data_IF_895540834333
#
_entry.id   IF_895540834333
#
_cell.length_a   1.000
_cell.length_b   1.000
_cell.length_c   1.000
_cell.angle_alpha   90.00
_cell.angle_beta   90.00
_cell.angle_gamma   90.00
#
_symmetry.space_group_name_H-M   'P 1'
#
loop_
_entity.id
_entity.type
_entity.pdbx_description
1 polymer ?
#
# COMPACT_ATOMS: atom_id res chain seq x y z
N UNK A 1 -18.52 0.84 -0.96
CA UNK A 1 -17.92 1.57 0.47
C UNK A 1 -16.27 0.93 0.52
N UNK A 2 -15.55 1.89 0.67
CA UNK A 2 -14.34 1.45 1.05
C UNK A 2 -14.24 1.06 2.60
N UNK A 3 -13.58 0.51 2.88
CA UNK A 3 -13.63 0.04 4.29
C UNK A 3 -13.84 -1.07 4.91
N UNK A 4 -14.45 -2.32 4.24
CA UNK A 4 -14.21 -3.57 5.07
C UNK A 4 -13.99 -4.25 4.22
N UNK A 5 -13.04 -5.40 4.47
CA UNK A 5 -12.71 -6.51 4.06
C UNK A 5 -13.47 -7.30 4.02
N UNK A 6 -14.31 -7.70 2.90
CA UNK A 6 -15.25 -8.97 3.04
C UNK A 6 -15.11 -10.04 3.87
N UNK A 7 -15.93 -11.05 4.55
CA UNK A 7 -14.78 -12.08 5.15
C UNK A 7 -14.40 -12.76 4.80
N UNK A 8 -14.73 -12.93 3.44
CA UNK A 8 -14.51 -13.89 2.09
C UNK A 8 -12.73 -13.77 1.89
N UNK A 9 -12.54 -12.19 1.39
CA UNK A 9 -11.81 -11.00 1.31
C UNK A 9 -10.79 -11.65 2.14
N UNK A 10 -11.26 -11.82 3.25
CA UNK A 10 -9.72 -12.05 4.23
C UNK A 10 -8.88 -13.02 4.59
N UNK A 11 -10.02 -14.04 4.34
CA UNK A 11 -9.35 -15.15 4.52
C UNK A 11 -8.58 -15.66 3.50
N UNK A 12 -9.33 -15.06 2.14
CA UNK A 12 -8.33 -15.31 0.60
C UNK A 12 -6.85 -14.65 1.40
N UNK A 13 -7.15 -13.74 1.71
CA UNK A 13 -5.42 -12.58 1.71
C UNK A 13 -4.46 -13.28 2.59
N UNK A 14 -5.23 -13.99 3.80
CA UNK A 14 -4.50 -14.79 4.77
C UNK A 14 -4.18 -15.79 3.81
N UNK A 15 -4.56 -16.69 3.47
CA UNK A 15 -4.15 -18.00 2.49
C UNK A 15 -2.96 -17.39 1.60
N UNK A 16 -3.32 -16.51 0.46
CA UNK A 16 -1.76 -16.21 -0.01
C UNK A 16 -0.71 -15.42 0.90
N UNK A 17 -1.21 -14.79 1.78
CA UNK A 17 0.27 -14.82 2.48
C UNK A 17 0.70 -15.76 2.76
N UNK A 18 0.31 -16.75 3.29
CA UNK A 18 1.09 -17.52 3.99
C UNK A 18 1.75 -18.70 2.83
N UNK A 19 1.21 -18.10 1.48
CA UNK A 19 1.81 -19.14 0.08
C UNK A 19 2.98 -18.24 -0.42
N UNK A 20 2.54 -16.66 -0.39
CA UNK A 20 3.52 -16.51 -0.71
C UNK A 20 5.04 -16.43 -0.25
N UNK A 21 4.47 -15.94 1.50
CA UNK A 21 5.39 -16.15 2.33
C UNK A 21 6.65 -17.50 2.32
N UNK A 22 6.04 -18.65 2.58
CA UNK A 22 6.35 -19.69 1.87
C UNK A 22 7.23 -19.92 0.72
N UNK A 23 7.15 -18.82 -0.35
CA UNK A 23 7.99 -18.56 -1.45
C UNK A 23 8.64 -17.63 -1.37
N UNK A 24 9.56 -16.79 -0.39
CA UNK A 24 10.72 -16.33 0.14
C UNK A 24 9.75 -14.68 -0.16
N UNK A 25 8.69 -14.52 -0.50
CA UNK A 25 8.22 -13.33 -0.59
C UNK A 25 8.34 -12.52 0.83
N UNK A 26 8.76 -11.11 0.51
CA UNK A 26 8.72 -10.23 1.80
C UNK A 26 7.53 -9.56 2.21
N UNK A 27 7.09 -9.90 3.75
CA UNK A 27 5.66 -8.63 4.05
C UNK A 27 5.05 -8.07 2.94
N UNK A 28 6.20 -6.76 2.91
CA UNK A 28 5.43 -5.05 1.69
C UNK A 28 5.39 -5.49 0.39
N UNK A 29 6.03 -6.83 -0.34
CA UNK A 29 5.59 -6.96 -1.53
C UNK A 29 4.35 -7.90 -1.61
N UNK A 30 4.13 -8.82 -0.28
CA UNK A 30 2.94 -9.40 -0.31
C UNK A 30 1.78 -8.27 -0.02
N UNK A 31 1.99 -7.57 0.28
CA UNK A 31 0.80 -6.76 0.75
C UNK A 31 0.61 -5.26 -0.43
N UNK A 32 1.62 -5.27 -1.12
CA UNK A 32 1.51 -4.74 -2.21
C UNK A 32 0.80 -5.29 -3.22
N UNK A 33 0.97 -6.48 -3.39
CA UNK A 33 0.17 -7.79 -4.45
C UNK A 33 -1.27 -7.49 -3.97
N UNK A 34 -1.45 -7.94 -2.74
CA UNK A 34 -3.12 -7.72 -2.03
C UNK A 34 -3.84 -6.95 -1.92
N UNK A 35 -2.91 -5.27 -1.89
CA UNK A 35 -3.38 -4.05 -2.15
C UNK A 35 -3.90 -4.15 -3.94
N UNK A 36 -3.25 -4.34 -4.50
CA UNK A 36 -3.75 -4.34 -5.79
C UNK A 36 -4.53 -5.42 -6.46
N UNK A 37 -4.70 -6.88 -5.83
CA UNK A 37 -5.65 -7.81 -6.19
C UNK A 37 -7.02 -7.14 -5.70
N UNK A 38 -7.19 -6.59 -4.37
CA UNK A 38 -8.84 -6.08 -3.26
C UNK A 38 -9.33 -5.48 -4.42
N UNK A 39 -8.55 -4.25 -5.80
CA UNK A 39 -9.24 -3.34 -6.12
C UNK A 39 -9.48 -3.99 -7.63
N UNK A 40 -8.70 -5.03 -7.51
CA UNK A 40 -8.91 -5.54 -9.14
C UNK A 40 -9.72 -6.83 -9.31
N UNK A 41 -9.68 -7.49 -8.25
CA UNK A 41 -10.81 -8.80 -7.94
C UNK A 41 -11.32 -9.04 -6.88
N UNK A 42 -11.48 -7.84 -5.75
CA UNK A 42 -11.67 -8.18 -4.37
C UNK A 42 -11.16 -9.53 -3.61
N UNK A 43 -9.70 -9.68 -4.58
CA UNK A 43 -9.25 -10.97 -3.77
C UNK A 43 -9.61 -12.33 -4.26
N UNK A 44 -10.64 -11.70 -5.37
CA UNK A 44 -11.64 -13.38 -5.63
C UNK A 44 -11.01 -14.26 -6.81
N UNK A 45 -10.61 -15.48 -6.92
CA UNK A 45 -9.98 -16.40 -8.28
C UNK A 45 -10.85 -16.87 -9.13
N UNK A 46 -12.42 -16.44 -8.61
CA UNK A 46 -13.04 -16.94 -9.30
C UNK A 46 -13.94 -15.56 -10.31
N UNK A 47 -13.02 -14.37 -10.18
CA UNK A 47 -13.65 -13.17 -11.24
C UNK A 47 -12.80 -13.41 -12.54
N UNK A 48 -14.09 -12.51 -13.52
CA UNK A 48 -13.60 -12.65 -14.69
C UNK A 48 -14.20 -11.46 -15.29
N UNK A 49 -13.49 -10.32 -16.00
CA UNK A 49 -14.03 -9.20 -16.62
C UNK A 49 -15.49 -8.76 -16.99
N UNK A 50 -16.11 -8.31 -16.76
CA UNK A 50 -17.40 -8.45 -17.46
C UNK A 50 -18.40 -9.03 -16.53
N UNK A 51 -18.35 -9.70 -15.83
CA UNK A 51 -18.77 -10.64 -15.22
C UNK A 51 -20.12 -10.05 -14.49
N UNK A 52 -19.79 -9.35 -13.92
CA UNK A 52 -21.45 -8.25 -13.16
C UNK A 52 -22.11 -7.90 -13.97
N UNK A 53 -21.52 -7.77 -15.63
CA UNK A 53 -22.86 -7.34 -16.44
C UNK A 53 -24.05 -7.96 -16.07
N UNK A 54 -25.13 -7.56 -17.22
CA UNK A 54 -26.53 -8.46 -17.39
C UNK A 54 -25.98 -9.86 -18.39
N UNK A 55 -26.49 -10.91 -18.58
CA UNK A 55 -26.34 -12.04 -19.42
C UNK A 55 -26.49 -11.53 -20.98
N UNK A 56 -25.99 -12.06 -21.94
CA UNK A 56 -24.96 -12.60 -22.03
C UNK A 56 -23.47 -12.68 -22.00
N UNK A 57 -23.15 -11.27 -21.86
CA UNK A 57 -21.82 -10.73 -21.62
C UNK A 57 -21.29 -11.13 -20.01
N UNK A 58 -22.26 -10.92 -18.95
CA UNK A 58 -22.15 -10.71 -17.88
C UNK A 58 -22.39 -12.85 -17.46
N UNK A 59 -22.16 -13.29 -16.05
CA UNK A 59 -22.42 -14.53 -15.67
C UNK A 59 -23.62 -15.22 -15.45
N UNK A 60 -23.44 -16.46 -15.60
CA UNK A 60 -24.31 -17.56 -15.15
C UNK A 60 -23.74 -18.29 -14.27
N UNK A 61 -24.56 -19.27 -13.90
CA UNK A 61 -23.88 -20.26 -12.89
C UNK A 61 -22.82 -21.56 -13.89
N UNK A 62 -23.02 -21.50 -15.42
CA UNK A 62 -22.55 -22.43 -16.08
C UNK A 62 -21.37 -21.18 -16.69
N UNK A 63 -21.37 -20.31 -16.72
CA UNK A 63 -20.27 -19.30 -17.10
C UNK A 63 -18.64 -19.30 -17.17
N UNK A 64 -18.26 -19.99 -15.75
CA UNK A 64 -17.07 -20.42 -15.19
C UNK A 64 -16.23 -21.74 -16.28
N UNK A 65 -17.28 -22.40 -16.71
CA UNK A 65 -16.79 -23.31 -17.13
C UNK A 65 -17.28 -23.78 -19.03
N UNK A 66 -17.41 -22.80 -19.41
CA UNK A 66 -17.74 -22.36 -20.75
C UNK A 66 -16.95 -21.25 -21.03
N UNK A 67 -16.14 -22.25 -22.29
CA UNK A 67 -14.67 -21.14 -22.81
C UNK A 67 -15.02 -20.28 -23.99
N UNK A 68 -16.41 -20.28 -24.48
CA UNK A 68 -16.78 -19.55 -25.20
C UNK A 68 -17.23 -18.18 -24.52
N UNK A 69 -17.59 -18.38 -23.84
CA UNK A 69 -17.76 -17.38 -22.47
C UNK A 69 -16.27 -16.51 -22.05
N UNK A 70 -15.86 -17.15 -21.50
CA UNK A 70 -14.51 -16.76 -21.00
C UNK A 70 -13.87 -16.20 -22.28
N UNK A 71 -14.02 -16.42 -23.59
CA UNK A 71 -13.52 -16.51 -24.83
C UNK A 71 -14.11 -14.84 -25.48
N UNK A 72 -14.88 -14.43 -24.59
CA UNK A 72 -15.51 -12.86 -25.19
C UNK A 72 -14.81 -11.68 -24.51
N UNK A 73 -14.19 -10.54 -26.34
CA UNK A 73 -13.05 -9.81 -26.15
C UNK A 73 -14.13 -8.80 -25.55
N UNK A 74 -13.21 -7.35 -25.79
CA UNK A 74 -13.69 -5.84 -24.76
C UNK A 74 -14.46 -5.63 -25.73
N UNK A 75 -14.35 -5.84 -27.01
CA UNK A 75 -15.63 -4.70 -27.45
C UNK A 75 -17.06 -5.16 -27.63
N UNK A 76 -16.97 -6.76 -27.11
CA UNK A 76 -18.24 -7.27 -26.62
C UNK A 76 -18.70 -6.90 -25.29
N UNK A 77 -17.74 -6.57 -24.29
CA UNK A 77 -17.76 -6.14 -23.19
C UNK A 77 -18.03 -4.90 -22.75
N UNK A 78 -17.68 -3.79 -23.62
CA UNK A 78 -17.49 -2.21 -23.39
C UNK A 78 -18.04 -1.95 -24.39
N UNK A 79 -19.50 -2.42 -25.52
CA UNK A 79 -20.10 -1.49 -26.61
C UNK A 79 -19.04 -1.04 -27.49
N UNK A 80 -18.28 -1.67 -28.23
CA UNK A 80 -17.14 -1.45 -29.08
C UNK A 80 -16.11 -0.64 -28.78
N UNK A 81 -15.77 -0.68 -27.03
CA UNK A 81 -14.36 -0.12 -26.99
C UNK A 81 -13.39 -1.17 -26.58
N UNK A 82 -11.99 -1.08 -26.20
CA UNK A 82 -10.67 -1.82 -25.75
C UNK A 82 -10.64 -2.98 -27.12
N UNK A 83 -10.74 -2.68 -28.13
CA UNK A 83 -10.33 -4.05 -29.13
C UNK A 83 -8.88 -4.42 -28.69
N UNK A 84 -7.86 -4.02 -28.19
CA UNK A 84 -6.82 -4.63 -27.71
C UNK A 84 -7.30 -5.67 -26.85
N UNK A 85 -8.38 -5.85 -25.99
CA UNK A 85 -8.52 -7.45 -24.97
C UNK A 85 -9.40 -7.87 -26.42
N UNK A 86 -8.73 -9.49 -26.35
CA UNK A 86 -9.18 -10.55 -26.84
C UNK A 86 -9.84 -11.37 -26.36
N UNK A 87 -9.14 -11.67 -25.17
CA UNK A 87 -9.99 -12.13 -24.45
C UNK A 87 -10.10 -11.36 -22.94
N UNK A 88 -11.36 -11.76 -22.13
CA UNK A 88 -11.23 -10.98 -20.85
C UNK A 88 -10.74 -11.60 -19.81
N UNK A 89 -10.00 -10.38 -18.60
CA UNK A 89 -9.28 -10.94 -18.00
C UNK A 89 -10.06 -11.75 -16.86
N UNK A 90 -9.23 -12.85 -16.50
CA UNK A 90 -9.30 -13.86 -15.65
C UNK A 90 -8.72 -13.68 -13.98
N UNK A 91 -9.26 -13.87 -13.16
CA UNK A 91 -9.00 -14.77 -11.69
C UNK A 91 -8.34 -13.05 -10.78
N UNK A 92 -7.52 -13.27 -10.20
CA UNK A 92 -6.73 -12.42 -8.86
C UNK A 92 -6.09 -10.96 -9.61
N UNK A 93 -5.40 -11.25 -10.68
CA UNK A 93 -4.69 -10.32 -11.63
C UNK A 93 -5.17 -10.32 -12.88
N UNK A 94 -6.48 -10.62 -12.76
CA UNK A 94 -7.32 -10.19 -14.51
C UNK A 94 -6.45 -10.53 -15.65
N UNK A 95 -5.53 -11.60 -15.56
CA UNK A 95 -4.88 -12.44 -16.70
C UNK A 95 -5.68 -12.78 -17.51
N UNK A 96 -5.06 -11.16 -19.33
CA UNK A 96 -5.89 -11.41 -20.08
C UNK A 96 -4.94 -11.46 -21.19
N UNK A 97 -5.97 -11.85 -22.60
CA UNK A 97 -4.83 -11.54 -23.94
C UNK A 97 -5.06 -10.32 -24.46
N UNK A 98 -4.19 -9.91 -25.09
CA UNK A 98 -3.94 -8.97 -25.99
C UNK A 98 -3.62 -8.74 -26.92
N UNK A 99 -3.78 -8.13 -27.97
CA UNK A 99 -3.67 -7.95 -29.57
C UNK A 99 -2.21 -7.52 -29.32
N UNK A 100 -1.87 -6.64 -27.92
CA UNK A 100 -0.13 -6.22 -28.42
C UNK A 100 0.53 -7.77 -27.98
N UNK A 101 0.11 -9.44 -28.04
CA UNK A 101 0.49 -10.41 -27.25
C UNK A 101 0.88 -10.76 -26.30
N UNK A 102 -0.04 -10.19 -25.41
CA UNK A 102 -0.07 -11.15 -24.34
C UNK A 102 -1.18 -12.22 -24.31
N UNK A 103 -1.15 -13.41 -23.93
CA UNK A 103 -1.90 -14.48 -24.08
C UNK A 103 -1.93 -15.14 -22.70
N UNK A 104 -1.70 -14.30 -21.78
CA UNK A 104 -2.27 -15.02 -19.83
C UNK A 104 -3.24 -15.56 -19.50
N UNK A 105 -4.22 -15.05 -20.36
CA UNK A 105 -5.99 -15.53 -20.26
C UNK A 105 -5.56 -17.45 -20.60
N UNK A 106 -5.64 -17.37 -22.07
CA UNK A 106 -5.24 -18.72 -22.08
C UNK A 106 -4.13 -19.35 -21.84
N UNK A 107 -3.04 -19.22 -21.33
CA UNK A 107 -1.99 -18.82 -20.71
C UNK A 107 -2.59 -20.48 -19.34
N UNK A 108 -3.11 -18.84 -18.40
CA UNK A 108 -3.88 -19.51 -17.45
C UNK A 108 -5.06 -21.24 -17.84
N UNK A 109 -5.86 -21.39 -18.79
CA UNK A 109 -6.41 -22.09 -18.71
C UNK A 109 -5.97 -23.31 -19.36
N UNK A 110 -5.04 -23.39 -20.09
CA UNK A 110 -4.30 -24.45 -20.41
C UNK A 110 -3.20 -24.69 -18.97
N UNK A 111 -2.69 -24.16 -18.66
CA UNK A 111 -2.00 -24.62 -16.99
C UNK A 111 -3.16 -25.21 -16.33
N UNK A 112 -4.55 -24.52 -15.71
CA UNK A 112 -5.48 -25.41 -15.04
C UNK A 112 -5.95 -26.69 -15.49
N UNK A 113 -5.70 -26.49 -16.87
CA UNK A 113 -6.11 -28.05 -17.67
C UNK A 113 -4.88 -29.18 -17.48
N UNK A 114 -3.44 -28.76 -17.57
CA UNK A 114 -2.77 -29.73 -17.25
C UNK A 114 -2.10 -30.12 -15.70
N UNK A 115 -2.78 -29.25 -15.03
CA UNK A 115 -2.84 -29.55 -13.24
C UNK A 115 -4.54 -30.57 -12.66
N UNK A 116 -5.08 -30.35 -13.87
CA UNK A 116 -6.42 -30.97 -13.86
C UNK A 116 -7.43 -30.11 -12.69
N UNK A 117 -7.26 -29.29 -12.65
CA UNK A 117 -7.99 -28.27 -11.48
C UNK A 117 -8.89 -27.26 -12.25
N UNK A 118 -9.40 -26.62 -11.59
CA UNK A 118 -10.42 -25.57 -12.26
C UNK A 118 -9.34 -24.51 -12.04
N UNK A 119 -9.78 -23.32 -13.16
CA UNK A 119 -8.87 -22.17 -13.25
C UNK A 119 -9.23 -21.04 -12.21
N UNK A 120 -10.18 -21.07 -11.49
CA UNK A 120 -10.30 -20.10 -10.48
C UNK A 120 -10.47 -20.94 -8.97
N UNK A 121 -9.48 -22.02 -9.15
CA UNK A 121 -8.52 -22.60 -7.77
C UNK A 121 -7.74 -21.47 -7.20
N UNK A 122 -7.96 -21.13 -5.93
CA UNK A 122 -7.34 -20.15 -5.13
C UNK A 122 -5.32 -20.82 -5.59
N UNK A 123 -5.25 -21.91 -4.94
CA UNK A 123 -3.97 -22.41 -5.74
C UNK A 123 -3.37 -22.57 -6.58
N UNK A 124 -4.24 -22.88 -7.46
CA UNK A 124 -3.70 -23.06 -8.81
C UNK A 124 -3.40 -21.77 -9.49
N UNK A 125 -4.03 -20.56 -9.45
CA UNK A 125 -3.85 -18.72 -9.55
C UNK A 125 -2.59 -18.88 -9.33
N UNK A 126 -2.35 -19.18 -8.14
CA UNK A 126 -0.81 -18.47 -7.30
C UNK A 126 0.38 -19.56 -7.89
N UNK A 127 0.30 -20.63 -8.12
CA UNK A 127 0.85 -21.16 -8.69
C UNK A 127 1.23 -20.91 -10.04
N UNK A 128 0.53 -20.69 -10.89
CA UNK A 128 0.55 -20.40 -12.06
C UNK A 128 0.86 -18.83 -12.56
N UNK A 129 0.61 -18.36 -11.40
CA UNK A 129 1.75 -16.54 -11.70
C UNK A 129 3.28 -17.33 -11.50
N UNK A 130 3.46 -18.13 -10.80
CA UNK A 130 5.32 -18.64 -10.32
C UNK A 130 5.98 -20.01 -11.47
N UNK A 131 4.88 -20.05 -12.20
CA UNK A 131 5.53 -21.08 -12.70
C UNK A 131 4.73 -21.47 -13.93
N UNK A 132 3.35 -21.06 -14.45
CA UNK A 132 2.59 -20.97 -15.34
C UNK A 132 2.73 -19.85 -16.41
N UNK A 133 2.99 -19.02 -15.90
CA UNK A 133 2.90 -17.54 -16.79
C UNK A 133 4.25 -17.41 -17.77
N UNK A 134 4.00 -16.39 -18.17
CA UNK A 134 4.89 -16.35 -19.31
C UNK A 134 6.48 -15.83 -17.76
N UNK A 135 7.46 -16.64 -19.09
CA UNK A 135 8.74 -16.45 -18.30
C UNK A 135 9.12 -15.13 -17.69
N UNK A 136 9.08 -13.91 -18.50
CA UNK A 136 9.40 -12.62 -18.33
C UNK A 136 8.33 -12.34 -16.81
N UNK A 137 7.29 -12.64 -17.06
CA UNK A 137 6.52 -12.49 -15.29
C UNK A 137 6.86 -13.12 -14.19
N UNK A 138 7.08 -14.55 -14.13
CA UNK A 138 7.98 -15.46 -13.58
C UNK A 138 9.57 -14.56 -12.72
N UNK A 139 9.79 -14.04 -13.53
CA UNK A 139 11.31 -13.73 -13.79
C UNK A 139 10.95 -12.63 -12.66
N UNK A 140 10.65 -11.61 -13.40
CA UNK A 140 10.00 -10.47 -12.89
C UNK A 140 9.80 -11.09 -10.95
N UNK A 141 8.67 -11.45 -10.96
CA UNK A 141 8.31 -11.86 -10.13
C UNK A 141 9.05 -12.28 -9.04
N UNK A 142 9.69 -13.02 -9.02
CA UNK A 142 10.98 -13.23 -8.04
C UNK A 142 11.92 -12.40 -7.61
N UNK A 143 12.20 -10.98 -8.46
CA UNK A 143 12.77 -10.44 -8.13
C UNK A 143 12.51 -9.23 -6.60
N UNK A 144 10.69 -8.95 -7.53
CA UNK A 144 9.83 -8.62 -6.57
C UNK A 144 9.94 -8.53 -5.45
N UNK A 145 9.40 -10.22 -5.40
CA UNK A 145 9.67 -10.18 -3.78
C UNK A 145 10.79 -9.98 -3.18
N UNK A 146 12.26 -9.76 -2.83
CA UNK A 146 12.93 -9.19 -2.49
C UNK A 146 12.82 -8.03 -1.85
N UNK A 147 12.02 -7.22 -2.49
CA UNK A 147 12.03 -5.80 -2.52
C UNK A 147 11.41 -5.65 -0.57
N UNK A 148 12.03 -4.69 -0.06
CA UNK A 148 11.25 -4.28 1.47
C UNK A 148 11.00 -2.68 1.47
N UNK A 149 10.96 -2.24 0.65
CA UNK A 149 10.08 -0.87 0.31
C UNK A 149 9.14 -0.60 0.75
N UNK A 150 8.36 0.28 0.95
CA UNK A 150 6.77 0.75 0.97
C UNK A 150 6.30 0.03 0.73
N UNK A 151 5.09 -0.98 1.40
CA UNK A 151 3.60 -1.67 0.66
C UNK A 151 3.22 -0.80 -0.73
N UNK A 152 3.06 0.82 -0.33
CA UNK A 152 2.38 1.58 -1.22
C UNK A 152 3.32 2.18 -2.30
N UNK A 153 4.46 2.35 -2.26
CA UNK A 153 5.16 2.14 -3.59
C UNK A 153 4.93 1.09 -4.07
N UNK A 154 5.18 -0.36 -3.65
CA UNK A 154 5.58 -1.21 -4.33
C UNK A 154 4.26 -1.91 -4.77
N UNK A 155 3.25 -1.76 -4.27
CA UNK A 155 1.86 -1.35 -4.84
C UNK A 155 1.90 -0.89 -6.10
N UNK A 156 2.03 0.48 -6.49
CA UNK A 156 2.54 0.65 -7.91
C UNK A 156 3.01 0.10 -8.43
N UNK A 157 4.36 -0.06 -7.79
CA UNK A 157 5.42 -0.73 -8.90
C UNK A 157 5.01 -2.08 -9.72
N UNK A 158 4.17 -3.49 -9.07
CA UNK A 158 3.29 -4.15 -9.07
C UNK A 158 1.89 -3.70 -10.30
N UNK A 159 1.21 -2.63 -10.10
CA UNK A 159 0.38 -2.36 -11.23
C UNK A 159 0.96 -1.87 -12.24
N UNK A 160 2.17 -1.19 -12.00
CA UNK A 160 2.77 -0.46 -13.78
C UNK A 160 3.46 -1.90 -14.18
N UNK A 161 4.33 -2.55 -13.72
CA UNK A 161 5.09 -3.85 -14.68
C UNK A 161 4.54 -5.43 -14.20
N UNK A 162 3.89 -5.63 -13.64
CA UNK A 162 3.08 -6.84 -13.68
C UNK A 162 1.84 -7.17 -13.71
N UNK A 163 0.77 -5.93 -13.30
CA UNK A 163 -0.76 -5.81 -13.76
C UNK A 163 -0.78 -5.12 -15.62
N UNK A 164 0.43 -3.92 -15.52
CA UNK A 164 0.89 -3.84 -17.02
C UNK A 164 -0.36 -2.28 -16.86
N UNK A 165 -0.52 -1.98 -15.94
CA UNK A 165 -1.34 -0.85 -16.00
C UNK A 165 -0.49 0.37 -15.27
N UNK A 166 -0.81 1.53 -16.20
CA UNK A 166 -0.02 2.75 -15.31
C UNK A 166 -0.51 4.03 -14.65
N UNK A 167 -1.40 3.99 -13.81
CA UNK A 167 -1.94 4.37 -12.57
C UNK A 167 -3.51 4.01 -12.52
N UNK A 168 -4.46 3.35 -12.77
CA UNK A 168 -6.04 3.43 -12.22
C UNK A 168 -6.03 2.75 -10.88
N UNK A 169 -6.68 3.97 -10.50
CA UNK A 169 -7.30 3.95 -9.22
C UNK A 169 -5.30 3.27 -8.34
N UNK A 170 -4.55 4.22 -8.32
CA UNK A 170 -3.56 3.94 -7.81
C UNK A 170 -3.52 4.32 -6.50
N UNK A 171 -4.19 5.20 -6.27
CA UNK A 171 -4.18 5.56 -4.68
C UNK A 171 -4.94 4.91 -3.55
N UNK A 172 -6.09 4.10 -4.07
CA UNK A 172 -6.83 3.06 -3.52
C UNK A 172 -5.96 1.91 -3.45
N UNK A 173 -4.86 1.44 -4.53
CA UNK A 173 -4.02 0.07 -5.03
C UNK A 173 -3.10 0.22 -3.64
N UNK A 174 -2.75 1.43 -3.53
CA UNK A 174 -1.79 2.39 -2.61
C UNK A 174 -2.61 1.97 -1.00
N UNK A 175 -3.23 2.46 -0.65
CA UNK A 175 -4.29 2.44 0.27
C UNK A 175 -4.16 0.62 0.99
N UNK A 176 -4.78 0.27 0.13
CA UNK A 176 -4.98 -1.05 0.67
C UNK A 176 -3.87 -2.21 0.74
N UNK A 177 -2.97 -1.57 0.07
CA UNK A 177 -1.50 -2.20 0.34
C UNK A 177 -0.94 -2.19 1.36
N UNK A 178 -1.17 -0.66 1.87
CA UNK A 178 -0.73 -0.11 3.35
C UNK A 178 -1.58 -1.25 4.58
N UNK A 179 -3.31 -0.97 4.34
CA UNK A 179 -4.02 -1.98 5.20
C UNK A 179 -3.35 -3.39 5.16
N UNK A 180 -3.21 -3.94 4.27
CA UNK A 180 -2.68 -4.94 4.20
C UNK A 180 -1.19 -5.51 4.94
N UNK A 181 -0.50 -4.82 4.64
CA UNK A 181 0.59 -4.63 5.31
C UNK A 181 0.55 -4.46 6.95
N UNK A 182 -0.12 -3.60 7.12
CA UNK A 182 -0.93 -3.43 8.91
C UNK A 182 -1.16 -5.14 9.41
N UNK A 183 -2.03 -5.71 8.86
CA UNK A 183 -2.94 -6.74 8.90
C UNK A 183 -1.82 -7.95 9.19
N UNK A 184 -0.56 -7.87 7.97
CA UNK A 184 0.29 -9.15 8.40
C UNK A 184 0.90 -8.65 9.26
N UNK A 185 1.68 -7.43 9.58
CA UNK A 185 2.23 -6.85 10.73
C UNK A 185 1.77 -7.52 12.30
N UNK A 186 0.34 -7.90 12.14
CA UNK A 186 -0.59 -8.22 13.45
C UNK A 186 -0.82 -9.43 13.21
N UNK A 187 -0.55 -10.34 12.46
CA UNK A 187 -0.54 -11.55 12.12
C UNK A 187 -1.98 -12.04 11.81
N UNK A 188 -2.50 -10.90 11.02
CA UNK A 188 -4.27 -11.12 10.69
C UNK A 188 -5.08 -11.58 11.78
N UNK A 189 -4.47 -11.04 13.27
CA UNK A 189 -5.59 -10.91 14.21
C UNK A 189 -6.51 -10.11 14.46
N UNK A 190 -6.29 -8.58 13.34
CA UNK A 190 -7.70 -7.47 13.47
C UNK A 190 -8.34 -7.86 12.37
N UNK A 191 -9.40 -8.55 12.67
CA UNK A 191 -10.45 -9.10 11.77
C UNK A 191 -11.68 -7.40 11.20
N UNK A 192 -11.18 -6.44 12.19
CA UNK A 192 -11.24 -4.81 11.50
C UNK A 192 -10.32 -4.01 11.12
N UNK A 193 -9.37 -4.58 10.90
CA UNK A 193 -8.19 -3.62 10.45
C UNK A 193 -7.64 -3.45 9.11
N UNK A 194 -8.77 -3.53 8.63
CA UNK A 194 -9.59 -2.71 7.07
C UNK A 194 -10.05 -1.43 7.31
N UNK A 195 -10.09 -0.89 8.80
CA UNK A 195 -10.69 0.21 9.36
C UNK A 195 -9.39 0.98 9.22
N UNK A 196 -7.96 0.63 9.07
CA UNK A 196 -6.68 1.60 8.51
C UNK A 196 -6.74 2.44 7.61
N UNK A 197 -7.89 3.32 7.46
CA UNK A 197 -8.26 4.18 6.62
C UNK A 197 -7.51 5.21 6.73
N UNK A 198 -6.44 5.47 5.72
CA UNK A 198 -6.13 7.31 5.11
C UNK A 198 -7.40 7.06 4.66
N UNK A 199 -8.03 8.48 5.28
CA UNK A 199 -9.20 9.49 4.50
C UNK A 199 -8.63 9.23 2.95
N UNK A 200 -9.29 8.81 1.82
CA UNK A 200 -8.92 8.99 0.52
C UNK A 200 -8.74 10.58 -0.16
N UNK A 201 -10.00 11.16 0.72
CA UNK A 201 -10.54 12.70 0.57
C UNK A 201 -9.49 13.28 0.48
N UNK A 202 -8.69 12.97 1.74
CA UNK A 202 -7.72 13.99 2.86
C UNK A 202 -6.63 13.74 1.73
N UNK A 203 -6.33 12.96 1.55
CA UNK A 203 -5.09 12.11 0.57
C UNK A 203 -4.86 12.93 -0.37
N UNK A 204 -6.06 12.57 -1.70
CA UNK A 204 -5.90 12.85 -2.82
C UNK A 204 -5.76 14.43 -2.70
N UNK A 205 -6.08 15.22 -1.68
CA UNK A 205 -5.24 16.67 -2.17
C UNK A 205 -4.22 17.51 -1.43
N UNK A 206 -3.91 16.16 -1.40
CA UNK A 206 -2.48 16.55 -0.59
C UNK A 206 -1.06 15.76 -0.88
N UNK A 207 -1.85 14.94 -1.80
CA UNK A 207 -0.74 13.72 -2.65
C UNK A 207 0.42 13.98 -3.49
N UNK A 208 0.33 15.46 -3.95
CA UNK A 208 1.52 16.13 -5.03
C UNK A 208 2.08 16.88 -4.24
N UNK A 209 1.89 17.06 -2.59
CA UNK A 209 2.92 17.87 -1.46
C UNK A 209 3.07 16.60 -0.32
N UNK A 210 3.30 15.58 -1.37
CA UNK A 210 3.70 14.47 -0.34
C UNK A 210 4.95 14.32 -0.29
N UNK A 211 5.96 14.33 0.99
CA UNK A 211 7.49 13.93 0.99
C UNK A 211 7.97 13.11 -0.25
N UNK A 212 8.78 13.36 -0.76
CA UNK A 212 9.48 12.28 -2.12
C UNK A 212 8.05 11.23 -3.08
N UNK A 213 7.14 12.44 -3.11
CA UNK A 213 5.93 11.91 -3.25
C UNK A 213 5.49 10.88 -3.29
N UNK A 214 5.78 10.44 -2.23
CA UNK A 214 5.31 8.43 -1.47
C UNK A 214 4.42 8.54 -0.26
N UNK A 215 3.25 8.23 -0.35
CA UNK A 215 1.96 7.41 0.36
C UNK A 215 2.34 7.21 1.47
N UNK A 216 2.12 7.77 3.01
CA UNK A 216 2.45 7.33 4.42
C UNK A 216 1.79 5.56 4.31
N UNK A 217 2.78 5.19 4.63
CA UNK A 217 2.38 3.47 4.71
C UNK A 217 3.76 2.63 4.72
N UNK A 218 3.42 1.67 5.02
CA UNK A 218 3.81 0.27 5.24
C UNK A 218 5.70 0.26 5.38
N UNK A 219 5.91 1.27 6.30
CA UNK A 219 7.52 1.57 6.74
C UNK A 219 7.12 0.58 8.53
N UNK A 220 8.26 0.20 9.20
CA UNK A 220 8.53 -1.03 10.16
C UNK A 220 8.14 0.41 11.24
N UNK A 221 7.44 0.76 12.17
CA UNK A 221 6.72 1.05 13.50
C UNK A 221 7.75 1.55 14.99
N UNK A 222 8.79 0.46 14.42
CA UNK A 222 10.07 0.18 15.93
C UNK A 222 9.25 -0.16 16.67
N UNK A 223 8.07 -1.13 16.81
CA UNK A 223 7.85 -1.28 18.46
C UNK A 223 6.57 -0.02 19.21
N UNK A 224 6.44 0.98 18.47
CA UNK A 224 5.50 1.52 19.19
C UNK A 224 4.24 0.65 18.89
N UNK A 225 3.05 1.24 19.77
CA UNK A 225 2.08 0.71 19.43
C UNK A 225 1.34 1.66 18.65
N UNK A 226 0.60 0.62 17.75
CA UNK A 226 0.32 0.90 16.17
C UNK A 226 -0.96 2.33 16.36
N UNK A 227 -0.83 3.03 15.73
CA UNK A 227 -1.91 4.54 15.51
C UNK A 227 -1.24 5.54 16.28
N UNK A 228 -0.37 4.84 17.35
CA UNK A 228 -0.35 6.07 18.32
C UNK A 228 1.07 7.24 16.92
N UNK A 229 0.95 8.95 17.13
CA UNK A 229 2.09 9.61 16.53
C UNK A 229 3.36 8.93 16.75
N UNK A 230 3.88 8.08 17.73
CA UNK A 230 5.14 7.84 17.73
C UNK A 230 5.75 6.81 16.72
N UNK A 231 4.31 5.92 16.86
CA UNK A 231 4.25 4.60 15.40
C UNK A 231 4.15 5.32 14.20
N UNK A 232 3.14 5.86 13.66
CA UNK A 232 3.50 6.92 12.40
C UNK A 232 4.33 7.87 12.07
N UNK A 233 5.36 8.07 12.95
CA UNK A 233 6.58 8.86 12.29
C UNK A 233 7.66 7.86 12.47
N UNK A 234 7.71 6.98 12.74
CA UNK A 234 8.70 6.26 13.10
C UNK A 234 8.56 4.85 11.58
N UNK A 235 7.47 4.27 11.42
CA UNK A 235 6.79 4.39 10.11
C UNK A 235 7.37 4.86 9.23
N UNK A 236 7.08 6.60 8.75
CA UNK A 236 6.91 7.07 7.47
C UNK A 236 8.53 7.39 7.90
N UNK A 237 9.60 6.93 8.53
CA UNK A 237 10.81 7.41 8.88
C UNK A 237 11.65 6.53 8.00
N UNK A 238 10.98 5.30 8.49
CA UNK A 238 11.65 4.21 8.05
C UNK A 238 11.11 3.51 6.37
N UNK A 239 9.95 4.33 6.23
CA UNK A 239 9.26 3.90 4.87
C UNK A 239 10.29 4.61 3.64
N UNK A 240 10.61 6.27 4.47
CA UNK A 240 11.47 6.75 3.75
C UNK A 240 12.74 6.77 3.22
N UNK A 241 13.11 5.62 3.80
CA UNK A 241 15.06 5.39 4.30
C UNK A 241 15.56 6.49 5.17
N UNK A 242 14.72 7.19 5.98
CA UNK A 242 15.28 8.50 6.72
C UNK A 242 16.04 8.02 7.97
N UNK A 243 16.91 8.78 8.29
CA UNK A 243 17.88 8.87 9.34
C UNK A 243 17.84 10.56 10.06
N UNK A 244 18.48 10.68 10.82
CA UNK A 244 18.55 11.79 12.09
C UNK A 244 19.58 12.45 11.01
N UNK A 245 19.96 13.57 11.05
CA UNK A 245 21.41 14.28 10.54
C UNK A 245 22.22 14.77 11.45
N UNK A 246 23.47 14.35 11.03
CA UNK A 246 24.34 14.05 12.54
C UNK A 246 24.71 15.32 12.19
N UNK A 247 25.56 16.28 13.55
CA UNK A 247 26.74 17.90 13.30
C UNK A 247 27.95 17.81 12.09
N UNK A 248 27.87 16.66 11.57
CA UNK A 248 28.91 16.17 10.58
C UNK A 248 28.53 15.39 9.27
N UNK A 249 27.73 15.32 9.39
CA UNK A 249 26.41 14.93 8.16
C UNK A 249 26.94 13.42 8.31
N UNK A 250 26.62 12.65 9.37
CA UNK A 250 26.40 11.66 9.98
C UNK A 250 25.05 11.14 9.92
N UNK A 251 24.68 9.72 9.63
CA UNK A 251 23.48 9.58 9.82
C UNK A 251 22.83 8.53 10.66
N UNK A 252 22.39 9.40 11.87
CA UNK A 252 21.88 8.19 12.96
C UNK A 252 20.95 7.89 12.83
N UNK A 253 20.43 6.86 13.13
CA UNK A 253 19.29 6.17 13.27
C UNK A 253 18.47 6.43 14.41
N UNK A 254 17.09 6.43 14.03
CA UNK A 254 15.97 6.94 15.22
C UNK A 254 15.86 5.25 16.26
N UNK A 255 16.12 5.31 17.49
CA UNK A 255 15.06 4.23 18.18
C UNK A 255 14.29 3.80 18.60
N UNK A 256 13.68 3.22 19.24
CA UNK A 256 12.13 2.44 19.80
C UNK A 256 11.94 3.27 20.93
N UNK A 257 13.10 4.17 21.60
CA UNK A 257 12.58 4.26 22.96
C UNK A 257 13.09 6.36 23.02
N UNK A 258 12.74 6.78 21.99
CA UNK A 258 12.35 8.20 21.45
C UNK A 258 11.23 8.94 22.49
N UNK A 259 10.76 8.19 23.21
CA UNK A 259 9.91 8.94 24.01
C UNK A 259 8.61 8.94 23.96
N UNK A 260 7.81 10.05 24.08
CA UNK A 260 6.67 10.37 23.72
C UNK A 260 6.91 11.44 22.71
N UNK A 261 5.72 12.09 22.55
CA UNK A 261 5.03 13.24 21.25
C UNK A 261 6.34 14.20 21.50
N UNK A 262 6.08 14.73 22.38
CA UNK A 262 7.03 16.32 22.45
C UNK A 262 8.26 15.85 22.69
N UNK A 263 8.92 14.23 23.18
CA UNK A 263 10.04 14.11 24.04
C UNK A 263 11.08 13.84 22.28
N UNK A 264 10.45 13.40 21.31
CA UNK A 264 11.09 12.83 19.93
C UNK A 264 12.24 13.92 19.72
N UNK A 265 12.23 15.10 19.64
CA UNK A 265 13.34 16.25 19.18
C UNK A 265 14.29 16.19 20.44
N UNK A 266 14.20 16.24 21.77
CA UNK A 266 14.88 16.49 22.59
C UNK A 266 15.89 14.94 22.58
N UNK A 267 15.17 13.93 22.34
CA UNK A 267 15.84 12.43 22.22
C UNK A 267 16.54 12.73 20.70
N UNK A 268 16.37 13.02 19.41
CA UNK A 268 16.98 13.53 18.46
C UNK A 268 18.48 14.14 18.82
N UNK A 269 17.97 15.31 19.69
CA UNK A 269 19.03 16.29 19.98
C UNK A 269 20.27 15.35 20.91
N UNK A 270 19.94 14.55 21.84
CA UNK A 270 20.92 13.79 22.71
C UNK A 270 21.76 12.17 22.12
N UNK A 271 20.66 12.16 20.85
CA UNK A 271 21.53 11.19 20.08
C UNK A 271 22.49 12.10 18.86
N UNK A 272 22.64 13.24 19.09
CA UNK A 272 23.52 13.54 18.49
C UNK A 272 23.19 14.42 17.17
N UNK A 273 21.61 14.30 17.00
CA UNK A 273 21.17 14.71 15.87
C UNK A 273 20.95 16.61 15.61
N UNK A 274 20.62 16.90 14.58
CA UNK A 274 20.48 18.49 14.02
C UNK A 274 19.22 18.70 14.43
N UNK A 275 19.34 19.73 15.05
CA UNK A 275 17.40 20.34 15.89
C UNK A 275 17.42 21.68 15.55
N UNK A 276 16.22 22.29 15.29
CA UNK A 276 16.32 23.51 15.56
C UNK A 276 14.65 24.08 15.84
N UNK A 277 14.18 24.77 15.28
CA UNK A 277 12.94 26.08 15.14
C UNK A 277 12.53 26.68 13.67
N UNK A 278 13.09 25.66 12.77
CA UNK A 278 12.41 26.18 11.30
C UNK A 278 11.93 24.71 10.68
N UNK A 279 11.01 25.16 10.15
CA UNK A 279 10.38 23.96 9.31
C UNK A 279 10.91 23.32 8.18
N UNK A 280 11.34 22.27 7.80
CA UNK A 280 12.14 21.98 6.62
C UNK A 280 11.24 20.16 6.38
N UNK A 281 11.25 20.46 5.09
CA UNK A 281 11.01 19.17 4.37
C UNK A 281 11.21 17.89 4.65
N UNK A 282 10.80 16.97 5.26
CA UNK A 282 11.62 15.48 5.98
C UNK A 282 11.49 15.67 7.41
N UNK A 283 11.83 16.69 7.97
CA UNK A 283 11.96 16.72 9.82
C UNK A 283 10.76 15.70 10.45
N UNK A 284 11.25 15.82 11.56
CA UNK A 284 10.62 15.38 12.42
C UNK A 284 9.99 16.34 13.31
N UNK A 285 8.78 17.01 13.54
CA UNK A 285 8.37 17.96 14.20
C UNK A 285 7.75 17.17 15.75
N UNK A 286 8.01 18.02 16.50
CA UNK A 286 7.47 17.96 17.97
C UNK A 286 6.74 18.75 18.34
N UNK A 287 5.58 18.94 19.31
CA UNK A 287 5.09 19.83 19.89
C UNK A 287 4.33 19.41 21.36
N UNK A 288 4.95 20.50 22.08
CA UNK A 288 4.27 20.55 23.69
C UNK A 288 3.36 20.26 23.92
N UNK A 289 3.46 19.41 24.86
CA UNK A 289 2.01 19.09 25.64
C UNK A 289 1.23 19.93 26.06
N UNK A 290 -0.31 19.85 25.84
CA UNK A 290 -1.33 21.15 25.58
C UNK A 290 -1.63 22.19 24.98
N UNK A 291 -0.35 22.25 23.71
CA UNK A 291 -0.60 23.03 22.33
C UNK A 291 -0.70 22.44 20.97
N UNK A 292 -1.40 23.25 20.48
CA UNK A 292 -1.75 22.63 19.08
C UNK A 292 -3.00 21.57 18.89
N UNK A 293 -3.65 21.90 20.03
CA UNK A 293 -4.98 20.56 20.07
C UNK A 293 -4.07 19.07 20.53
N UNK A 294 -2.54 19.34 21.57
CA UNK A 294 -1.82 17.66 21.72
C UNK A 294 -2.43 17.93 23.40
N UNK A 295 -2.62 16.61 23.94
CA UNK A 295 -2.55 15.75 25.12
C UNK A 295 -1.36 16.60 26.11
N UNK A 296 -1.89 17.48 27.45
CA UNK A 296 -1.04 17.80 27.84
C UNK A 296 0.29 16.93 28.44
N UNK A 297 0.06 15.70 29.08
CA UNK A 297 1.42 15.23 29.66
C UNK A 297 2.05 14.44 27.97
N UNK A 298 1.52 14.41 27.07
CA UNK A 298 2.26 13.74 25.94
C UNK A 298 2.65 14.04 24.74
N UNK A 299 2.19 14.92 24.30
CA UNK A 299 2.60 16.25 23.00
C UNK A 299 2.01 15.81 22.15
N UNK A 300 2.71 16.05 21.08
CA UNK A 300 2.14 14.96 19.97
C UNK A 300 4.05 14.94 18.88
N UNK A 301 4.00 14.03 18.04
CA UNK A 301 5.14 14.09 16.95
C UNK A 301 4.13 14.25 15.52
N UNK A 302 5.10 14.69 14.78
CA UNK A 302 4.27 14.51 13.48
C UNK A 302 5.43 14.49 12.12
N UNK A 303 5.55 14.00 11.10
CA UNK A 303 6.59 14.12 9.83
C UNK A 303 6.06 15.07 8.83
N UNK A 304 7.40 16.46 8.98
CA UNK A 304 6.96 17.22 7.87
C UNK A 304 6.78 16.54 6.41
N UNK A 305 5.89 16.87 6.06
CA UNK A 305 5.74 16.71 4.42
C UNK A 305 6.04 17.65 3.49
N UNK A 306 5.79 18.65 3.59
CA UNK A 306 5.91 19.86 2.78
C UNK A 306 6.36 21.44 3.52
N UNK A 307 6.84 22.32 3.00
CA UNK A 307 7.04 23.75 3.48
C UNK A 307 6.27 24.37 2.52
N UNK A 308 5.36 25.16 2.13
CA UNK A 308 5.05 26.27 1.60
C UNK A 308 5.81 27.44 1.53
N UNK A 309 6.18 27.98 0.30
CA UNK A 309 6.97 29.58 0.31
C UNK A 309 5.96 30.67 1.56
N UNK A 310 4.65 30.73 1.95
CA UNK A 310 3.85 31.86 2.92
C UNK A 310 4.57 30.94 4.74
N UNK A 311 5.09 30.20 4.53
CA UNK A 311 5.85 29.48 5.75
C UNK A 311 5.36 28.34 6.69
N UNK A 312 4.39 28.10 5.96
CA UNK A 312 3.49 27.29 6.65
C UNK A 312 3.68 26.06 6.25
N UNK A 313 3.26 25.16 6.66
CA UNK A 313 3.90 23.71 6.42
C UNK A 313 3.10 22.45 6.79
N UNK A 314 3.17 21.43 5.88
CA UNK A 314 2.02 20.12 6.03
C UNK A 314 3.02 19.33 6.92
N UNK A 315 2.02 18.40 7.53
CA UNK A 315 2.29 17.67 8.02
C UNK A 315 1.50 16.44 8.01
N UNK A 316 2.31 15.25 8.12
CA UNK A 316 1.69 13.72 8.44
C UNK A 316 1.70 13.30 9.55
N UNK A 317 0.69 13.13 9.93
CA UNK A 317 0.58 12.31 11.37
C UNK A 317 -0.68 11.34 12.09
N UNK A 318 -0.29 10.24 13.04
CA UNK A 318 -1.54 9.44 13.42
C UNK A 318 -1.74 10.16 14.95
N UNK A 319 -2.70 9.73 15.65
CA UNK A 319 -3.37 9.65 16.96
C UNK A 319 -3.52 11.11 16.91
N UNK A 320 -3.94 12.07 15.93
CA UNK A 320 -4.15 13.29 16.34
C UNK A 320 -5.50 13.36 16.23
N UNK A 321 -6.54 13.72 17.53
CA UNK A 321 -7.61 13.75 18.04
C UNK A 321 -8.13 12.43 18.15
N UNK A 322 -7.78 11.44 18.59
CA UNK A 322 -7.65 9.92 18.84
C UNK A 322 -7.77 9.04 17.21
N UNK A 323 -7.45 9.45 16.46
CA UNK A 323 -7.30 8.92 14.86
C UNK A 323 -6.66 8.15 14.84
N UNK A 324 -6.39 6.49 14.70
CA UNK A 324 -5.55 5.98 14.69
C UNK A 324 -4.51 6.20 13.36
N UNK A 325 -5.44 6.08 12.58
CA UNK A 325 -4.98 6.38 10.81
C UNK A 325 -3.87 7.82 10.35
N UNK A 326 -3.58 7.79 9.28
CA UNK A 326 -2.36 8.88 8.86
C UNK A 326 -3.77 10.18 8.66
N UNK A 327 -3.13 11.03 9.31
CA UNK A 327 -4.09 12.37 8.52
C UNK A 327 -2.97 13.36 8.46
N UNK A 328 -3.21 14.28 7.86
CA UNK A 328 -2.46 15.79 7.12
C UNK A 328 -3.43 17.08 7.59
N UNK A 329 -2.38 17.28 8.54
CA UNK A 329 -2.94 18.93 9.13
C UNK A 329 -1.42 20.20 7.76
N UNK A 330 -2.50 21.11 7.62
CA UNK A 330 -1.60 22.53 7.22
C UNK A 330 -1.13 23.40 9.08
N UNK A 331 -0.25 23.11 9.20
CA UNK A 331 0.69 24.34 10.19
C UNK A 331 1.04 25.40 9.20
N UNK A 332 0.26 26.67 10.13
CA UNK A 332 0.17 28.22 9.62
C UNK A 332 1.90 28.67 9.67
N UNK A 333 2.43 28.48 10.73
CA UNK A 333 3.70 28.86 11.37
C UNK A 333 4.32 27.97 12.16
N UNK A 334 5.13 27.89 12.38
CA UNK A 334 6.28 27.62 13.96
C UNK A 334 6.62 28.74 15.22
N UNK A 335 5.96 28.00 16.14
CA UNK A 335 6.18 29.32 17.31
C UNK A 335 7.17 28.64 18.08
N UNK A 336 6.98 28.88 19.48
CA UNK A 336 7.50 28.60 20.39
C UNK A 336 7.81 26.91 21.29
N UNK A 337 6.28 26.40 20.60
CA UNK A 337 6.04 24.97 21.29
C UNK A 337 6.19 24.53 20.26
N UNK A 338 6.78 24.49 19.02
CA UNK A 338 7.44 23.44 17.99
C UNK A 338 9.16 23.31 17.73
N UNK A 339 9.29 22.47 17.87
CA UNK A 339 10.46 21.73 17.51
C UNK A 339 10.98 20.92 16.20
N UNK A 340 12.06 20.65 15.91
CA UNK A 340 12.27 19.76 14.90
C UNK A 340 13.63 19.43 14.41
N UNK A 341 13.70 18.00 14.30
CA UNK A 341 14.86 17.39 14.22
C UNK A 341 15.07 17.12 12.75
N UNK A 342 16.21 17.18 12.55
CA UNK A 342 16.26 17.34 10.51
C UNK A 342 16.86 16.20 10.30
N UNK A 343 16.59 15.32 8.83
CA UNK A 343 16.84 14.06 8.78
C UNK A 343 17.67 13.94 7.37
N UNK A 344 18.13 12.96 7.11
CA UNK A 344 18.90 12.52 5.45
C UNK A 344 18.22 11.24 5.49
N UNK A 345 18.45 11.28 3.79
CA UNK A 345 18.35 10.15 3.10
C UNK A 345 19.69 9.26 3.48
#
# INVERSE_FOLDING_TARGET
AIGQFGGDEFERAKHIYEFLKSQGASPQAIAAILGNWSVESSINPKRAEGDYLSPPVGATDSSWDDESWLAIGGPVIYSGAYPNILHRGLGLGQWTDTADGSTRHTALLNYARTQNKKWYDLDLQLDFMLQGDSPYYQSWLKDFFKNTGSAANLAQLFLTYWEGNSGDKLLERQTRATEWYYQIEKGFSQTNGGQAKSDPQSLEGVRGDLYDHSVPGGGDGMAYAYGQCTWGVAARMNQLGLKLKGSNGEKIPIINTMGNGQDWVATASSLGGETGSTPKAGAIVSFVGGTHGTPAIYGHVAFVEKVYDDGSFLVSETNYGGNPNYTFRKISQADSAISFAYTTK
#
